data_IF_971671651741
#
_entry.id   IF_971671651741
#
_cell.length_a   1.000
_cell.length_b   1.000
_cell.length_c   1.000
_cell.angle_alpha   90.00
_cell.angle_beta   90.00
_cell.angle_gamma   90.00
#
_symmetry.space_group_name_H-M   'P 1'
#
loop_
_entity.id
_entity.type
_entity.pdbx_description
1 polymer ?
#
# COMPACT_ATOMS: atom_id res chain seq x y z
N UNK A 1 29.07 -3.80 -7.50
CA UNK A 1 28.87 -3.98 -5.51
C UNK A 1 27.52 -4.21 -5.42
N UNK A 2 26.69 -5.36 -5.93
CA UNK A 2 25.28 -4.89 -5.81
C UNK A 2 25.26 -5.57 -4.08
N UNK A 3 25.29 -4.70 -3.40
CA UNK A 3 24.91 -4.90 -1.98
C UNK A 3 24.04 -6.21 -1.83
N UNK A 4 24.51 -7.38 -0.77
CA UNK A 4 23.65 -8.16 -0.13
C UNK A 4 22.57 -7.81 0.43
N UNK A 5 21.88 -7.05 1.01
CA UNK A 5 21.11 -6.73 1.90
C UNK A 5 19.48 -7.95 1.61
N UNK A 6 19.88 -8.76 1.27
CA UNK A 6 19.07 -9.93 1.86
C UNK A 6 19.38 -10.61 2.96
N UNK A 7 19.52 -9.82 3.95
CA UNK A 7 19.55 -10.71 5.45
C UNK A 7 19.15 -9.76 6.93
N UNK A 8 19.41 -8.76 6.76
CA UNK A 8 19.32 -7.41 7.89
C UNK A 8 17.72 -7.55 7.96
N UNK A 9 17.15 -7.88 9.23
CA UNK A 9 16.06 -7.92 10.23
C UNK A 9 16.05 -6.09 10.17
N UNK A 10 14.94 -5.36 10.10
CA UNK A 10 14.77 -4.30 10.35
C UNK A 10 14.44 -4.48 11.91
N UNK A 11 15.88 -3.10 12.83
CA UNK A 11 15.52 -3.26 14.37
C UNK A 11 14.85 -1.97 14.34
N UNK A 12 13.98 -2.19 15.42
CA UNK A 12 13.21 -1.38 15.70
C UNK A 12 13.50 -0.71 17.06
N UNK A 13 13.52 0.72 17.43
CA UNK A 13 13.78 1.41 18.51
C UNK A 13 11.97 1.51 19.11
N UNK A 14 12.15 1.54 20.90
CA UNK A 14 11.29 1.89 21.44
C UNK A 14 10.33 2.94 21.34
N UNK A 15 11.21 3.98 20.74
CA UNK A 15 10.12 4.94 20.44
C UNK A 15 9.61 5.32 18.99
N UNK A 16 9.88 4.17 18.11
CA UNK A 16 9.84 3.64 16.68
C UNK A 16 8.08 2.75 16.66
N UNK A 17 8.58 1.56 17.82
CA UNK A 17 7.84 0.82 17.97
C UNK A 17 5.93 2.10 18.56
N UNK A 18 6.31 2.27 19.81
CA UNK A 18 5.60 3.21 20.58
C UNK A 18 4.53 4.27 18.86
N UNK A 19 5.78 5.02 18.91
CA UNK A 19 5.04 5.90 17.84
C UNK A 19 4.05 5.39 16.19
N UNK A 20 4.42 4.04 16.19
CA UNK A 20 3.84 3.51 15.28
C UNK A 20 2.39 3.21 15.56
N UNK A 21 2.50 2.00 16.97
CA UNK A 21 1.33 1.94 17.38
C UNK A 21 0.68 3.08 17.40
N UNK A 22 0.61 4.23 18.58
CA UNK A 22 -0.04 5.85 18.76
C UNK A 22 -0.51 6.15 17.20
N UNK A 23 0.12 6.10 16.02
CA UNK A 23 -0.31 6.84 14.73
C UNK A 23 -1.73 5.73 14.54
N UNK A 24 -1.42 4.43 14.85
CA UNK A 24 -2.24 3.61 14.32
C UNK A 24 -3.90 3.51 15.26
N UNK A 25 -3.53 4.30 16.37
CA UNK A 25 -4.63 4.35 17.56
C UNK A 25 -5.63 5.18 17.56
N UNK A 26 -4.60 6.46 16.65
CA UNK A 26 -5.48 7.48 16.51
C UNK A 26 -6.46 8.28 15.11
N UNK A 27 -5.74 7.11 13.77
CA UNK A 27 -6.65 7.58 12.91
C UNK A 27 -7.41 6.52 12.87
N UNK A 28 -8.46 7.53 11.85
CA UNK A 28 -10.15 6.47 11.50
C UNK A 28 -9.48 5.67 10.08
N UNK A 29 -9.35 4.45 9.66
CA UNK A 29 -9.50 3.86 8.99
C UNK A 29 -10.44 4.03 7.46
N UNK A 30 -11.88 4.64 7.86
CA UNK A 30 -12.98 4.43 7.07
C UNK A 30 -12.87 5.93 6.16
N UNK A 31 -11.58 6.44 6.94
CA UNK A 31 -11.51 8.40 6.07
C UNK A 31 -9.56 7.71 5.53
N UNK A 32 -9.13 7.62 7.00
CA UNK A 32 -7.42 7.81 6.01
C UNK A 32 -7.25 6.83 4.68
N UNK A 33 -7.96 5.40 5.00
CA UNK A 33 -7.73 4.61 3.73
C UNK A 33 -8.53 4.99 2.86
N UNK A 34 -9.63 5.20 2.43
CA UNK A 34 -10.25 6.23 1.45
C UNK A 34 -9.55 7.43 0.60
N UNK A 35 -9.19 8.13 1.65
CA UNK A 35 -8.79 9.48 0.97
C UNK A 35 -6.92 9.00 0.24
N UNK A 36 -6.64 8.13 1.02
CA UNK A 36 -5.13 8.04 0.26
C UNK A 36 -5.05 7.15 -0.55
N UNK A 37 -5.71 6.11 -1.58
CA UNK A 37 -6.12 5.73 -2.52
C UNK A 37 -6.56 6.94 -3.44
N UNK A 38 -7.61 7.63 -3.06
CA UNK A 38 -8.50 9.29 -4.04
C UNK A 38 -7.23 9.88 -4.15
N UNK A 39 -6.33 10.14 -3.42
CA UNK A 39 -5.47 10.92 -3.48
C UNK A 39 -4.15 10.21 -4.48
N UNK A 40 -3.93 8.84 -4.30
CA UNK A 40 -3.29 8.30 -5.21
C UNK A 40 -3.68 8.10 -6.99
N UNK A 41 -4.92 8.25 -7.08
CA UNK A 41 -5.68 7.64 -8.35
C UNK A 41 -5.73 9.17 -9.08
N UNK A 42 -5.47 10.74 -8.05
CA UNK A 42 -6.15 11.78 -8.58
C UNK A 42 -4.54 12.51 -9.20
N UNK A 43 -3.75 12.07 -8.02
CA UNK A 43 -2.18 12.95 -8.24
C UNK A 43 -1.54 11.96 -9.46
N UNK A 44 -1.78 10.67 -9.12
CA UNK A 44 -0.91 9.81 -10.22
C UNK A 44 -1.90 9.18 -10.75
N UNK A 45 -2.80 9.79 -11.92
CA UNK A 45 -3.95 8.96 -12.58
C UNK A 45 -3.47 8.10 -13.62
N UNK A 46 -2.00 7.72 -13.68
CA UNK A 46 -1.61 6.42 -14.77
C UNK A 46 -2.22 5.34 -13.79
N UNK A 47 -2.06 5.76 -12.69
CA UNK A 47 -2.07 4.33 -11.57
C UNK A 47 -3.79 4.20 -11.43
N UNK A 48 -4.83 4.36 -12.10
CA UNK A 48 -5.88 4.27 -12.35
C UNK A 48 -6.28 2.92 -13.48
N UNK A 49 -5.33 2.34 -13.67
CA UNK A 49 -5.32 1.60 -14.79
C UNK A 49 -5.04 0.45 -14.24
N UNK A 50 -4.44 0.05 -13.02
CA UNK A 50 -5.05 -1.29 -12.08
C UNK A 50 -6.41 -1.53 -10.69
N UNK A 51 -6.70 -0.77 -11.40
CA UNK A 51 -8.05 -0.14 -11.04
C UNK A 51 -9.90 -0.05 -11.59
N UNK A 52 -9.21 -0.72 -13.11
CA UNK A 52 -10.48 -0.79 -13.84
C UNK A 52 -11.53 -1.52 -13.53
N UNK A 53 -11.67 -2.57 -12.94
CA UNK A 53 -12.88 -3.04 -11.94
C UNK A 53 -13.48 -2.56 -11.26
N UNK A 54 -12.95 -0.86 -10.21
CA UNK A 54 -13.80 -0.21 -9.76
C UNK A 54 -14.67 0.76 -10.46
N UNK A 55 -15.14 0.55 -11.77
CA UNK A 55 -16.13 1.21 -12.05
C UNK A 55 -15.59 2.63 -13.08
N UNK A 56 -16.19 3.48 -12.54
CA UNK A 56 -16.14 5.20 -13.09
C UNK A 56 -14.94 5.71 -12.10
N UNK A 57 -13.64 6.11 -12.86
CA UNK A 57 -12.75 6.63 -12.30
C UNK A 57 -12.43 8.06 -12.98
N UNK A 58 -13.14 8.70 -14.01
CA UNK A 58 -12.82 9.40 -14.85
C UNK A 58 -12.71 10.44 -14.34
N UNK A 59 -13.18 11.23 -13.10
CA UNK A 59 -12.75 12.48 -12.18
C UNK A 59 -12.59 12.68 -11.02
N UNK A 60 -12.21 13.36 -10.55
CA UNK A 60 -11.65 13.47 -8.90
C UNK A 60 -13.02 13.57 -8.08
N UNK A 61 -14.50 13.71 -8.46
CA UNK A 61 -15.44 13.65 -7.96
C UNK A 61 -15.81 11.94 -8.23
N UNK A 62 -16.01 11.69 -9.02
CA UNK A 62 -15.87 10.23 -9.63
C UNK A 62 -15.01 9.17 -8.44
N UNK A 63 -14.17 9.20 -8.19
CA UNK A 63 -13.22 8.65 -7.60
C UNK A 63 -13.85 8.57 -5.94
N UNK A 64 -13.31 9.95 -5.60
CA UNK A 64 -13.64 10.42 -4.20
C UNK A 64 -14.77 9.60 -4.10
N UNK A 65 -16.04 9.43 -4.81
CA UNK A 65 -17.82 9.07 -4.21
C UNK A 65 -17.59 7.42 -4.43
N UNK A 66 -16.52 7.00 -4.78
CA UNK A 66 -16.55 5.50 -5.75
C UNK A 66 -16.28 4.51 -4.28
N UNK A 67 -17.52 3.71 -3.93
CA UNK A 67 -17.44 2.88 -2.63
C UNK A 67 -16.58 1.86 -3.15
N UNK A 68 -15.78 1.31 -4.10
CA UNK A 68 -14.73 0.25 -4.27
C UNK A 68 -13.73 0.66 -3.68
N UNK A 69 -13.45 2.39 -4.67
CA UNK A 69 -12.20 2.80 -3.69
C UNK A 69 -12.35 3.24 -2.00
N UNK A 70 -13.66 3.50 -1.41
CA UNK A 70 -13.89 3.38 -0.22
C UNK A 70 -13.57 2.02 0.36
N UNK A 71 -14.02 0.67 -0.23
CA UNK A 71 -14.06 -0.44 0.21
C UNK A 71 -12.51 -0.92 0.06
N UNK A 72 -11.66 -0.81 -0.84
CA UNK A 72 -10.53 -1.06 -0.82
C UNK A 72 -9.23 -0.06 0.21
N UNK A 73 -9.67 0.97 0.34
CA UNK A 73 -9.00 1.51 1.57
C UNK A 73 -8.83 1.34 2.63
N UNK A 74 -10.10 0.69 3.14
CA UNK A 74 -10.39 0.32 4.54
C UNK A 74 -9.04 -1.36 4.26
N UNK A 75 -9.42 -2.07 3.42
CA UNK A 75 -8.57 -3.31 3.14
C UNK A 75 -7.25 -2.98 3.15
N UNK A 76 -6.39 -2.04 2.64
CA UNK A 76 -5.13 -1.43 2.85
C UNK A 76 -5.11 -1.06 4.08
N UNK A 77 -5.55 -0.05 4.97
CA UNK A 77 -5.37 -0.16 5.82
C UNK A 77 -5.45 -1.45 7.02
N UNK A 78 -6.19 -2.43 6.74
CA UNK A 78 -6.50 -3.74 8.01
C UNK A 78 -4.79 -4.04 7.68
N UNK A 79 -4.44 -4.15 5.95
CA UNK A 79 -3.13 -4.82 6.40
C UNK A 79 -1.79 -4.26 6.52
N UNK A 80 -1.97 -2.88 6.57
CA UNK A 80 -0.85 -2.20 7.46
C UNK A 80 -1.05 -2.40 8.91
N UNK A 81 -2.40 -2.61 9.33
CA UNK A 81 -2.61 -2.88 11.46
C UNK A 81 -2.01 -4.36 11.03
N UNK A 82 -2.14 -5.03 10.51
CA UNK A 82 -1.91 -6.77 10.43
C UNK A 82 0.24 -6.48 10.68
N UNK A 83 0.50 -5.50 10.09
CA UNK A 83 1.88 -5.17 9.96
C UNK A 83 2.59 -4.42 11.25
N UNK A 84 1.86 -3.62 12.12
CA UNK A 84 2.13 -3.07 13.21
C UNK A 84 1.34 -4.40 14.59
N UNK A 85 0.69 -5.25 14.24
CA UNK A 85 0.47 -6.28 15.43
C UNK A 85 2.12 -7.50 15.17
N UNK A 86 2.79 -6.97 13.90
CA UNK A 86 3.81 -8.09 13.52
C UNK A 86 4.94 -6.92 13.27
N UNK A 87 5.78 -6.20 13.90
CA UNK A 87 6.38 -4.98 13.14
C UNK A 87 7.90 -6.18 13.34
N UNK A 88 8.05 -7.00 13.95
CA UNK A 88 9.60 -8.21 14.02
C UNK A 88 9.72 -8.86 12.54
N UNK A 89 8.48 -8.97 12.59
CA UNK A 89 8.16 -10.35 11.98
C UNK A 89 6.76 -10.02 9.92
N UNK A 90 7.55 -8.51 9.89
CA UNK A 90 6.72 -8.19 8.49
C UNK A 90 6.63 -8.68 7.32
N UNK A 91 7.95 -9.52 7.25
CA UNK A 91 8.48 -9.77 6.01
C UNK A 91 7.57 -11.50 6.21
N UNK A 92 7.57 -11.94 7.05
CA UNK A 92 7.09 -13.49 6.93
C UNK A 92 5.44 -13.02 6.69
N UNK A 93 5.08 -12.06 7.86
CA UNK A 93 3.45 -11.85 7.67
C UNK A 93 2.74 -11.51 6.42
N UNK A 94 3.69 -11.20 5.48
CA UNK A 94 3.53 -10.84 4.14
C UNK A 94 3.86 -11.45 2.89
N UNK A 95 3.94 -12.81 3.33
CA UNK A 95 4.59 -13.84 1.97
C UNK A 95 3.51 -14.58 1.74
N UNK A 96 2.45 -15.03 2.00
CA UNK A 96 1.21 -15.34 1.29
C UNK A 96 0.64 -14.18 0.61
N UNK A 97 0.65 -12.60 0.83
CA UNK A 97 0.39 -11.31 0.26
C UNK A 97 1.02 -11.21 -1.02
N UNK A 98 2.48 -11.60 -0.81
CA UNK A 98 3.36 -11.35 -1.97
C UNK A 98 3.22 -11.95 -2.85
N UNK A 99 2.42 -13.53 -2.42
CA UNK A 99 2.54 -14.56 -3.32
C UNK A 99 1.44 -14.52 -4.04
N UNK A 100 -0.04 -13.60 -3.52
CA UNK A 100 -1.34 -13.49 -4.38
C UNK A 100 -0.98 -12.73 -5.25
N UNK A 101 -0.20 -11.66 -4.82
CA UNK A 101 -0.14 -10.66 -5.81
C UNK A 101 1.20 -10.81 -6.59
N UNK A 102 2.34 -12.34 -6.75
CA UNK A 102 2.93 -12.80 -7.68
C UNK A 102 2.05 -13.51 -8.52
N UNK A 103 1.46 -14.81 -8.04
CA UNK A 103 0.81 -15.71 -8.85
C UNK A 103 -0.72 -15.37 -9.18
N UNK A 104 -1.11 -14.50 -8.73
CA UNK A 104 -2.48 -14.12 -9.03
C UNK A 104 -2.92 -13.49 -9.97
N UNK A 105 -1.14 -12.27 -10.13
CA UNK A 105 -1.70 -11.22 -11.46
C UNK A 105 -0.80 -11.79 -12.30
N UNK A 106 -0.43 -13.04 -12.31
CA UNK A 106 -0.14 -13.67 -13.67
C UNK A 106 -1.04 -14.22 -14.36
N UNK A 107 -1.96 -13.26 -15.33
CA UNK A 107 -2.28 -13.14 -16.55
C UNK A 107 -3.29 -14.50 -16.87
N UNK A 108 -4.51 -14.33 -16.70
CA UNK A 108 -5.51 -14.84 -17.73
C UNK A 108 -7.10 -14.00 -17.54
N UNK A 109 -7.75 -13.34 -18.46
CA UNK A 109 -8.70 -12.76 -18.63
C UNK A 109 -9.71 -13.49 -17.80
N UNK A 110 -9.85 -14.38 -17.27
CA UNK A 110 -11.14 -14.64 -17.14
C UNK A 110 -11.24 -15.11 -15.43
N UNK A 111 -10.01 -14.64 -14.97
CA UNK A 111 -10.27 -14.83 -13.24
C UNK A 111 -10.80 -13.34 -12.37
N UNK A 112 -11.43 -12.35 -13.28
CA UNK A 112 -11.84 -11.38 -12.61
C UNK A 112 -13.31 -11.25 -12.54
N UNK A 113 -13.85 -12.57 -11.84
CA UNK A 113 -15.51 -12.92 -11.49
C UNK A 113 -15.19 -13.80 -9.92
N UNK A 114 -15.67 -12.49 -9.64
CA UNK A 114 -16.36 -12.58 -7.68
C UNK A 114 -14.78 -12.41 -6.76
N UNK A 115 -15.45 -11.59 -6.10
CA UNK A 115 -14.82 -11.33 -4.90
C UNK A 115 -14.42 -10.76 -3.76
N UNK A 116 -12.93 -10.22 -4.31
CA UNK A 116 -12.14 -10.03 -3.19
C UNK A 116 -11.46 -8.63 -3.36
N UNK A 117 -11.92 -7.96 -2.86
CA UNK A 117 -11.78 -6.88 -3.07
C UNK A 117 -10.21 -6.42 -2.17
N UNK A 118 -9.07 -6.71 -2.73
CA UNK A 118 -7.86 -7.21 -2.03
C UNK A 118 -6.64 -7.08 -3.16
N UNK A 119 -6.94 -6.82 -4.08
CA UNK A 119 -5.63 -6.61 -5.38
C UNK A 119 -6.09 -5.03 -6.25
N UNK A 120 -4.75 -4.75 -6.30
CA UNK A 120 -4.93 -3.47 -7.66
C UNK A 120 -4.75 -4.57 -9.05
N UNK A 121 -5.18 -4.71 -10.04
CA UNK A 121 -4.99 -5.66 -11.09
C UNK A 121 -4.81 -4.55 -12.51
N UNK A 122 -4.09 -5.05 -13.22
CA UNK A 122 -4.01 -4.46 -14.42
C UNK A 122 -4.23 -4.74 -15.76
N UNK A 123 -4.37 -4.10 -17.22
CA UNK A 123 -4.60 -4.53 -17.88
C UNK A 123 -3.82 -4.36 -19.20
N UNK A 124 -3.57 -4.49 -20.24
CA UNK A 124 -1.91 -5.31 -20.49
C UNK A 124 -1.04 -3.73 -21.92
N UNK A 125 -0.01 -3.65 -20.96
CA UNK A 125 0.98 -3.03 -21.66
C UNK A 125 1.81 -4.04 -22.04
N UNK A 126 2.27 -4.29 -23.48
CA UNK A 126 3.23 -5.11 -24.08
C UNK A 126 4.95 -4.60 -23.32
N UNK A 127 5.18 -5.53 -22.25
CA UNK A 127 6.53 -4.86 -21.65
C UNK A 127 7.01 -6.30 -20.57
N UNK A 128 7.35 -7.76 -21.51
CA UNK A 128 7.62 -8.66 -20.61
C UNK A 128 8.93 -8.53 -19.78
N UNK A 129 9.40 -7.53 -19.40
CA UNK A 129 10.60 -7.07 -18.08
C UNK A 129 9.64 -5.94 -17.45
N UNK A 130 8.79 -5.47 -17.47
CA UNK A 130 8.67 -3.89 -16.46
C UNK A 130 7.29 -3.79 -15.41
N UNK A 131 7.24 -4.80 -15.08
CA UNK A 131 5.95 -4.95 -14.48
C UNK A 131 5.92 -5.07 -12.84
N UNK A 132 7.09 -5.67 -12.69
CA UNK A 132 7.49 -5.86 -10.97
C UNK A 132 8.16 -4.55 -10.69
N UNK A 133 8.45 -3.48 -11.56
CA UNK A 133 8.79 -1.89 -11.14
C UNK A 133 7.58 -1.52 -11.46
N UNK A 134 6.57 -1.65 -12.09
CA UNK A 134 5.79 -0.85 -12.08
C UNK A 134 4.80 -0.81 -10.53
N UNK A 135 4.52 -2.01 -10.35
CA UNK A 135 3.54 -2.09 -8.92
C UNK A 135 4.45 -1.95 -7.56
N UNK A 136 6.32 -2.23 -7.39
CA UNK A 136 6.41 -1.00 -6.51
C UNK A 136 6.98 0.43 -6.03
N UNK A 137 6.52 1.12 -7.87
CA UNK A 137 6.21 2.21 -7.74
C UNK A 137 4.86 2.68 -7.30
N UNK A 138 3.93 2.10 -7.25
CA UNK A 138 2.54 2.28 -6.99
C UNK A 138 2.53 2.21 -5.50
N UNK A 139 3.15 0.93 -5.29
CA UNK A 139 2.72 0.92 -3.37
C UNK A 139 3.77 2.23 -2.90
N UNK A 140 4.56 2.32 -3.02
CA UNK A 140 5.44 3.77 -2.99
C UNK A 140 4.97 4.83 -3.02
N UNK A 141 3.97 5.27 -3.97
CA UNK A 141 3.57 6.52 -4.28
C UNK A 141 2.54 6.25 -3.35
N UNK A 142 1.52 5.28 -2.99
CA UNK A 142 0.35 4.97 -1.83
C UNK A 142 1.00 5.29 -0.37
N UNK A 143 2.05 4.67 -0.45
CA UNK A 143 2.74 5.14 1.21
C UNK A 143 3.02 6.58 0.82
N UNK A 144 3.34 7.21 -0.11
CA UNK A 144 3.76 8.65 -0.02
C UNK A 144 2.22 9.49 0.38
N UNK A 145 1.50 9.07 0.03
CA UNK A 145 -0.24 9.45 -0.21
C UNK A 145 -0.53 9.17 0.79
N UNK A 146 -0.63 7.70 1.78
CA UNK A 146 -1.07 8.23 3.03
C UNK A 146 -0.25 8.46 4.25
N UNK A 147 1.29 8.87 3.56
CA UNK A 147 1.90 9.71 4.95
C UNK A 147 1.19 11.04 4.90
N UNK A 148 0.55 11.71 3.60
CA UNK A 148 0.44 12.84 3.51
C UNK A 148 -1.00 13.05 4.69
N UNK A 149 -2.30 12.21 4.08
CA UNK A 149 -3.71 11.62 4.77
C UNK A 149 -3.45 11.83 6.18
N UNK A 150 -2.49 10.98 6.42
CA UNK A 150 -1.93 10.88 7.92
C UNK A 150 -1.55 12.45 9.17
N UNK A 151 -0.62 13.09 8.13
CA UNK A 151 -0.14 14.34 8.70
C UNK A 151 -0.98 15.44 8.56
N UNK A 152 -2.14 15.51 7.65
CA UNK A 152 -3.66 15.85 8.01
C UNK A 152 -3.97 15.69 9.29
N UNK A 153 -4.12 14.33 9.30
CA UNK A 153 -5.29 13.71 10.46
C UNK A 153 -4.97 14.37 11.75
N UNK A 154 -3.07 14.31 12.33
CA UNK A 154 -2.51 14.29 13.10
C UNK A 154 -1.81 15.97 13.27
N UNK A 155 -2.13 16.61 12.12
CA UNK A 155 -1.41 18.02 12.12
C UNK A 155 -0.62 18.11 12.91
N UNK A 156 0.03 19.30 14.16
CA UNK A 156 1.22 19.63 14.75
C UNK A 156 1.56 17.93 15.58
N UNK A 157 1.21 17.14 15.39
CA UNK A 157 1.52 16.16 16.45
C UNK A 157 2.51 14.93 15.57
N UNK A 158 2.37 15.17 14.00
CA UNK A 158 2.96 14.86 13.13
C UNK A 158 4.29 15.33 12.60
N UNK A 159 5.45 15.37 13.97
CA UNK A 159 6.75 15.74 13.99
C UNK A 159 7.56 15.17 13.31
N UNK A 160 8.87 15.52 12.67
CA UNK A 160 9.56 15.18 11.54
C UNK A 160 10.25 13.60 12.14
N UNK A 161 10.13 13.61 13.64
CA UNK A 161 10.48 12.07 13.96
C UNK A 161 9.52 10.96 13.71
N UNK A 162 8.11 11.67 14.04
CA UNK A 162 7.08 10.69 13.48
C UNK A 162 6.92 10.16 12.45
N UNK A 163 6.99 11.44 11.29
CA UNK A 163 7.25 11.45 10.18
C UNK A 163 8.16 10.36 9.81
N UNK A 164 9.83 10.63 10.48
CA UNK A 164 10.74 9.44 9.78
C UNK A 164 9.96 7.56 10.17
N UNK A 165 9.91 7.71 11.00
CA UNK A 165 9.29 6.47 11.70
C UNK A 165 8.48 5.90 11.24
N UNK A 166 7.23 6.72 10.71
CA UNK A 166 6.32 6.15 10.21
C UNK A 166 6.59 6.25 8.46
N UNK A 167 7.63 6.60 7.88
CA UNK A 167 8.58 6.12 6.41
C UNK A 167 9.12 5.42 6.43
N UNK A 168 9.88 4.79 7.60
CA UNK A 168 10.65 3.84 7.76
C UNK A 168 9.56 2.83 8.19
N UNK A 169 8.27 2.40 8.57
CA UNK A 169 7.31 1.81 8.50
C UNK A 169 6.65 1.56 7.22
N UNK A 170 6.50 2.13 6.59
CA UNK A 170 6.12 1.60 5.22
C UNK A 170 6.69 1.64 4.22
N UNK A 171 8.29 1.88 4.40
CA UNK A 171 9.26 1.27 3.58
C UNK A 171 9.35 -0.15 3.32
N UNK A 172 9.47 -0.90 4.96
CA UNK A 172 9.75 -2.00 5.05
C UNK A 172 8.61 -2.98 5.25
N UNK A 173 7.09 -2.16 4.53
CA UNK A 173 5.96 -2.81 4.12
C UNK A 173 6.37 -2.76 2.76
N UNK A 174 6.24 -1.84 1.90
CA UNK A 174 6.79 -2.32 0.58
C UNK A 174 8.01 -3.25 0.02
N UNK A 175 8.91 -2.86 1.10
CA UNK A 175 9.87 -3.94 0.75
C UNK A 175 9.71 -5.44 0.55
N UNK A 176 8.75 -5.84 2.13
CA UNK A 176 8.11 -6.99 2.18
C UNK A 176 7.33 -7.68 1.02
N UNK A 177 6.60 -6.95 0.91
CA UNK A 177 5.80 -7.10 -0.90
C UNK A 177 6.15 -7.46 -1.88
N UNK A 178 7.51 -7.14 -2.05
CA UNK A 178 8.16 -6.64 -3.11
C UNK A 178 8.83 -8.27 -3.68
N UNK A 179 8.92 -9.38 -2.39
CA UNK A 179 9.71 -10.31 -2.11
C UNK A 179 9.70 -11.87 -2.84
N UNK A 180 8.42 -11.78 -3.91
CA UNK A 180 7.61 -12.71 -4.70
C UNK A 180 7.65 -12.62 -6.11
N UNK A 181 8.65 -10.91 -6.32
CA UNK A 181 8.46 -11.10 -7.90
C UNK A 181 10.10 -11.51 -8.09
N UNK A 182 10.48 -12.39 -7.61
CA UNK A 182 12.17 -12.38 -7.88
C UNK A 182 12.58 -13.88 -7.54
#
# INVERSE_FOLDING_TARGET
>A
MHNNQQGKMVAWTDFERATIKDIFSKIDYEVVGPAAISRCLIVYPWTQRYFAGFGNLYNAAAITSNPKVAAHGKVVMQGLEKAVKNMDNIKATFTELSTLHSEKLQVDPDNFMVGNAELMVLHPINCVDVESHAFFVVLQLLGDCLAIVVASQLGKDFSPEVHAAFQKFLAVVVSSLRRQYY
#
